data_IF_417947515468
#
_entry.id   IF_417947515468
#
_cell.length_a   1.000
_cell.length_b   1.000
_cell.length_c   1.000
_cell.angle_alpha   90.00
_cell.angle_beta   90.00
_cell.angle_gamma   90.00
#
_symmetry.space_group_name_H-M   'P 1'
#
loop_
_entity.id
_entity.type
_entity.pdbx_description
1 polymer ?
#
# COMPACT_ATOMS: atom_id res chain seq x y z
N UNK A 1 27.63 -11.56 13.79
CA UNK A 1 25.99 -12.03 12.84
C UNK A 1 25.34 -13.03 14.00
N UNK A 2 25.95 -14.27 13.45
CA UNK A 2 24.91 -15.63 14.06
C UNK A 2 25.46 -15.38 15.67
N UNK A 3 26.54 -15.06 16.52
CA UNK A 3 26.84 -14.56 18.08
C UNK A 3 25.79 -13.67 18.38
N UNK A 4 25.74 -12.25 17.85
CA UNK A 4 24.65 -11.44 18.37
C UNK A 4 23.22 -11.72 18.51
N UNK A 5 22.83 -12.63 17.18
CA UNK A 5 21.28 -13.45 17.20
C UNK A 5 21.53 -14.22 18.12
N UNK A 6 22.11 -14.72 18.82
CA UNK A 6 21.98 -15.92 19.69
C UNK A 6 22.18 -15.10 21.19
N UNK A 7 22.79 -14.32 21.51
CA UNK A 7 22.70 -13.22 22.80
C UNK A 7 21.32 -12.71 22.63
N UNK A 8 20.65 -12.36 21.80
CA UNK A 8 19.68 -11.51 21.76
C UNK A 8 18.56 -12.94 21.64
N UNK A 9 18.25 -14.11 21.36
CA UNK A 9 17.67 -15.23 21.49
C UNK A 9 16.71 -14.46 22.47
N UNK A 10 15.58 -14.98 22.99
CA UNK A 10 14.60 -14.74 24.26
C UNK A 10 14.29 -13.32 24.91
N UNK A 11 15.29 -12.43 23.90
CA UNK A 11 15.03 -11.35 24.77
C UNK A 11 14.47 -10.03 24.00
N UNK A 12 12.95 -9.13 24.47
CA UNK A 12 12.75 -8.35 23.86
C UNK A 12 13.45 -7.14 22.78
N UNK A 13 13.15 -7.09 21.98
CA UNK A 13 14.58 -5.37 20.99
C UNK A 13 13.21 -4.57 20.64
N UNK A 14 13.75 -3.20 21.36
CA UNK A 14 12.34 -2.44 21.32
C UNK A 14 12.93 -1.78 20.08
N UNK A 15 11.62 -0.83 19.28
CA UNK A 15 11.84 -0.33 18.29
C UNK A 15 12.83 0.69 18.16
N UNK A 16 13.43 1.55 19.26
CA UNK A 16 14.85 2.26 19.65
C UNK A 16 16.05 1.85 19.10
N UNK A 17 16.52 0.27 19.20
CA UNK A 17 17.12 -0.09 18.66
C UNK A 17 17.52 -0.35 17.52
N UNK A 18 16.25 -0.26 16.53
CA UNK A 18 16.40 -0.68 15.22
C UNK A 18 16.45 0.37 14.20
N UNK A 19 15.11 1.41 14.71
CA UNK A 19 15.09 2.63 13.96
C UNK A 19 15.67 4.07 14.74
N UNK A 20 16.03 4.85 14.15
CA UNK A 20 16.41 6.26 14.36
C UNK A 20 15.33 7.75 14.15
N UNK A 21 15.34 8.29 15.20
CA UNK A 21 14.59 9.57 14.69
C UNK A 21 15.06 10.90 13.61
N UNK A 22 14.27 11.28 12.67
CA UNK A 22 14.60 12.17 10.93
C UNK A 22 15.38 10.57 10.43
N UNK A 23 15.41 9.77 10.52
CA UNK A 23 16.02 7.94 9.76
C UNK A 23 14.82 8.59 8.22
N UNK A 24 15.38 8.04 7.26
CA UNK A 24 14.42 7.93 6.44
C UNK A 24 14.48 5.77 5.93
N UNK A 25 13.24 5.60 6.00
CA UNK A 25 12.60 4.12 5.49
C UNK A 25 11.46 3.83 4.48
N UNK A 26 11.94 2.29 4.49
CA UNK A 26 10.81 2.06 3.34
C UNK A 26 9.73 1.07 3.49
N UNK A 27 8.54 1.81 3.68
CA UNK A 27 7.28 1.14 4.08
C UNK A 27 6.98 0.27 3.53
N UNK A 28 6.97 -1.26 3.94
CA UNK A 28 6.16 -2.64 2.72
C UNK A 28 5.21 -2.83 3.51
N UNK A 29 3.90 -3.44 2.89
CA UNK A 29 2.65 -3.81 2.89
C UNK A 29 1.53 -4.12 1.78
N UNK A 30 0.37 -4.56 2.56
CA UNK A 30 -0.72 -4.93 1.68
C UNK A 30 -1.52 -3.38 1.77
N UNK A 31 -1.81 -2.79 0.53
CA UNK A 31 -3.01 -2.16 0.69
C UNK A 31 -4.18 -2.25 0.70
N UNK A 32 -4.75 -1.57 1.30
CA UNK A 32 -6.01 -1.26 1.86
C UNK A 32 -7.28 -2.19 0.40
N UNK A 33 -7.54 -3.01 0.44
CA UNK A 33 -8.96 -3.87 -0.55
C UNK A 33 -9.91 -2.81 -0.73
N UNK A 34 -9.91 -3.09 -1.93
CA UNK A 34 -11.43 -2.59 -2.51
C UNK A 34 -12.59 -3.37 -3.28
N UNK A 35 -11.76 -4.38 -3.02
CA UNK A 35 -12.54 -5.65 -3.80
C UNK A 35 -12.81 -5.16 -5.56
N UNK A 36 -13.41 -6.25 -6.01
CA UNK A 36 -14.34 -5.98 -7.50
C UNK A 36 -14.18 -4.66 -8.20
N UNK A 37 -13.75 -3.79 -8.90
CA UNK A 37 -14.15 -2.61 -9.64
C UNK A 37 -13.89 -2.40 -11.26
N UNK A 38 -14.87 -1.92 -11.90
CA UNK A 38 -14.83 -1.27 -13.11
C UNK A 38 -13.73 -0.51 -13.40
N UNK A 39 -13.70 -0.58 -14.82
CA UNK A 39 -12.14 0.45 -15.27
C UNK A 39 -12.01 1.56 -15.16
N UNK A 40 -13.28 2.47 -15.23
CA UNK A 40 -13.26 3.73 -14.44
C UNK A 40 -12.92 4.27 -12.79
N UNK A 41 -12.74 3.48 -12.02
CA UNK A 41 -12.68 3.03 -11.08
C UNK A 41 -11.25 2.78 -10.90
N UNK A 42 -10.85 0.89 -11.53
CA UNK A 42 -9.02 0.69 -11.10
C UNK A 42 -8.45 1.54 -12.37
N UNK A 43 -8.78 1.62 -13.77
CA UNK A 43 -7.68 2.51 -14.19
C UNK A 43 -7.84 3.73 -14.41
N UNK A 44 -8.78 4.49 -13.77
CA UNK A 44 -9.10 6.02 -13.96
C UNK A 44 -9.05 6.36 -15.41
N UNK A 45 -10.10 5.55 -16.63
CA UNK A 45 -10.14 6.03 -17.39
C UNK A 45 -10.82 7.06 -17.40
N UNK A 46 -11.06 7.57 -18.74
CA UNK A 46 -12.40 9.34 -19.16
C UNK A 46 -13.76 8.37 -19.07
N UNK A 47 -14.97 8.47 -18.52
CA UNK A 47 -15.58 8.51 -19.04
C UNK A 47 -16.64 8.63 -19.88
N UNK A 48 -17.08 7.80 -20.25
CA UNK A 48 -18.14 8.16 -21.88
C UNK A 48 -18.97 8.93 -21.33
N UNK A 49 -19.59 9.78 -22.98
CA UNK A 49 -20.88 10.85 -22.46
C UNK A 49 -21.65 10.03 -22.19
N UNK A 50 -22.53 11.10 -21.26
CA UNK A 50 -23.81 10.89 -20.78
C UNK A 50 -24.86 9.88 -21.41
N UNK A 51 -25.27 10.57 -22.69
CA UNK A 51 -25.97 9.46 -23.99
C UNK A 51 -25.67 8.00 -24.17
N UNK A 52 -24.50 7.52 -23.64
CA UNK A 52 -23.84 6.26 -24.02
C UNK A 52 -24.35 5.05 -23.89
N UNK A 53 -25.10 4.32 -24.46
CA UNK A 53 -26.46 3.54 -24.54
C UNK A 53 -25.65 2.42 -24.19
N UNK A 54 -26.27 1.12 -23.06
CA UNK A 54 -25.66 0.08 -22.27
C UNK A 54 -24.16 0.82 -21.61
N UNK A 55 -24.31 2.08 -20.89
CA UNK A 55 -23.76 2.35 -19.61
C UNK A 55 -22.12 3.06 -20.17
N UNK A 56 -21.82 3.99 -18.98
CA UNK A 56 -21.02 5.17 -19.74
C UNK A 56 -19.55 5.22 -18.80
N UNK A 57 -19.67 3.70 -17.74
CA UNK A 57 -17.94 3.54 -16.87
C UNK A 57 -17.68 3.01 -17.65
N UNK A 58 -17.16 2.76 -19.24
CA UNK A 58 -16.13 1.58 -19.99
C UNK A 58 -15.52 2.00 -20.67
N UNK A 59 -14.67 0.97 -21.11
CA UNK A 59 -13.94 1.44 -22.29
C UNK A 59 -14.52 0.95 -23.42
N UNK A 60 -14.33 2.06 -24.21
CA UNK A 60 -15.16 2.13 -25.31
C UNK A 60 -14.47 0.98 -26.64
N UNK A 61 -13.32 1.39 -26.91
CA UNK A 61 -12.61 0.56 -28.10
C UNK A 61 -11.60 -0.55 -27.07
N UNK A 62 -12.18 -2.11 -27.32
CA UNK A 62 -10.52 -2.57 -26.86
C UNK A 62 -9.38 -3.48 -27.43
N UNK A 63 -9.54 -2.59 -28.82
CA UNK A 63 -8.36 -3.41 -29.42
C UNK A 63 -9.08 -3.40 -31.17
N UNK A 64 -7.91 -2.93 -31.95
CA UNK A 64 -7.83 -3.12 -33.41
C UNK A 64 -8.22 -4.67 -34.24
N UNK A 65 -8.85 -4.66 -35.17
CA UNK A 65 -9.19 -6.01 -35.56
C UNK A 65 -8.35 -6.86 -35.56
N UNK A 66 -6.84 -6.78 -36.14
CA UNK A 66 -5.47 -6.98 -36.43
C UNK A 66 -4.92 -6.52 -35.24
N UNK A 67 -4.05 -7.59 -34.18
CA UNK A 67 -4.23 -8.92 -33.80
C UNK A 67 -5.66 -9.20 -33.95
N UNK A 68 -5.92 -10.17 -33.56
CA UNK A 68 -7.52 -10.89 -33.31
C UNK A 68 -7.89 -11.52 -31.81
N UNK A 69 -7.13 -10.33 -30.78
CA UNK A 69 -7.21 -10.60 -29.67
C UNK A 69 -6.80 -9.44 -28.53
N UNK A 70 -7.42 -9.80 -27.25
CA UNK A 70 -7.06 -8.40 -26.73
C UNK A 70 -5.80 -8.35 -25.93
N UNK A 71 -5.53 -7.10 -26.23
CA UNK A 71 -3.74 -7.40 -25.55
C UNK A 71 -3.93 -6.70 -23.92
N UNK A 72 -3.26 -7.47 -23.15
CA UNK A 72 -2.89 -7.61 -21.81
C UNK A 72 -2.91 -6.41 -20.89
N UNK A 73 -2.36 -5.20 -21.74
CA UNK A 73 -1.91 -3.89 -21.26
C UNK A 73 -3.68 -2.95 -21.36
N UNK A 74 -4.83 -3.57 -22.15
CA UNK A 74 -5.94 -2.52 -21.93
C UNK A 74 -6.58 -2.79 -20.53
N UNK A 75 -7.19 -2.12 -20.42
CA UNK A 75 -7.72 -1.66 -18.71
C UNK A 75 -8.81 -2.37 -19.24
N UNK A 76 -8.46 -3.51 -18.16
CA UNK A 76 -10.33 -4.56 -17.64
C UNK A 76 -10.92 -4.42 -16.31
N UNK A 77 -11.69 -4.59 -16.08
CA UNK A 77 -12.18 -4.81 -14.71
C UNK A 77 -11.63 -6.11 -13.66
N UNK A 78 -11.89 -5.53 -12.58
CA UNK A 78 -11.30 -6.81 -11.71
C UNK A 78 -11.14 -5.95 -10.43
N UNK A 79 -10.03 -7.35 -9.37
CA UNK A 79 -9.53 -6.27 -8.36
C UNK A 79 -8.50 -5.33 -8.26
N UNK A 80 -9.29 -4.35 -7.46
CA UNK A 80 -8.39 -3.22 -6.82
C UNK A 80 -8.25 -3.06 -5.07
N UNK A 81 -6.82 -2.42 -5.09
CA UNK A 81 -6.37 -2.96 -3.95
C UNK A 81 -6.13 -4.27 -3.07
N UNK A 82 -5.62 -4.55 -2.32
CA UNK A 82 -5.15 -5.53 -1.45
C UNK A 82 -3.47 -5.95 -2.42
N UNK A 83 -3.24 -5.32 -2.51
CA UNK A 83 -1.56 -5.39 -3.31
C UNK A 83 -0.85 -5.28 -2.67
N UNK A 84 0.51 -6.41 -2.74
CA UNK A 84 1.85 -5.75 -2.19
C UNK A 84 2.25 -3.87 -2.47
N UNK A 85 2.99 -3.61 -2.01
CA UNK A 85 3.93 -2.48 -1.84
C UNK A 85 4.94 -2.14 -1.37
N UNK A 86 5.88 -1.24 -1.78
CA UNK A 86 7.04 -0.97 -1.20
C UNK A 86 7.00 0.83 -1.81
N UNK A 87 6.94 1.83 -0.38
CA UNK A 87 7.16 2.81 -0.31
C UNK A 87 8.31 3.99 -0.18
N UNK A 88 9.12 3.83 -0.48
CA UNK A 88 10.66 4.72 -0.14
C UNK A 88 10.22 5.93 0.56
N UNK A 89 11.26 6.16 1.22
CA UNK A 89 11.65 7.53 1.58
C UNK A 89 10.80 8.06 2.51
N UNK A 90 9.91 7.15 3.73
CA UNK A 90 9.49 7.75 4.52
C UNK A 90 10.45 8.09 5.58
N UNK A 91 10.22 9.69 5.97
CA UNK A 91 10.63 9.89 7.24
C UNK A 91 10.01 9.74 8.43
N UNK A 92 11.19 9.23 9.73
CA UNK A 92 10.50 9.20 10.82
C UNK A 92 10.32 10.35 11.81
N UNK A 93 9.74 11.12 12.05
CA UNK A 93 9.75 11.80 12.64
C UNK A 93 9.64 12.00 14.15
N UNK A 94 9.31 11.11 14.66
CA UNK A 94 9.16 10.83 16.27
C UNK A 94 9.40 9.20 16.65
N UNK A 95 10.41 8.83 17.48
CA UNK A 95 9.91 7.19 18.33
C UNK A 95 9.21 7.47 19.63
N UNK A 96 8.32 7.54 19.61
CA UNK A 96 7.26 7.49 21.10
C UNK A 96 7.49 6.41 22.07
N UNK A 97 7.56 6.71 23.43
CA UNK A 97 7.30 5.57 23.93
C UNK A 97 5.68 5.22 24.07
N UNK A 98 5.61 4.00 24.72
CA UNK A 98 4.06 3.66 24.96
C UNK A 98 3.83 4.35 26.41
N UNK A 99 2.44 3.91 26.62
CA UNK A 99 2.02 4.18 28.55
C UNK A 99 3.23 3.23 29.40
N UNK A 100 3.54 4.39 30.01
CA UNK A 100 4.74 4.17 31.12
C UNK A 100 4.86 5.34 32.51
N UNK A 101 4.80 4.73 34.08
CA UNK A 101 4.89 5.22 34.56
C UNK A 101 6.41 6.02 34.90
N UNK A 102 6.21 7.35 35.36
CA UNK A 102 7.52 8.33 35.54
C UNK A 102 7.24 8.71 36.87
N UNK A 103 8.12 8.72 37.95
CA UNK A 103 7.88 9.31 39.09
C UNK A 103 6.58 9.45 39.35
N UNK A 104 5.85 8.02 39.85
CA UNK A 104 4.90 7.67 40.16
C UNK A 104 3.60 8.32 39.39
N UNK A 105 3.75 9.19 38.11
CA UNK A 105 2.74 9.50 37.55
C UNK A 105 2.91 8.62 35.80
N UNK A 106 1.26 7.88 35.44
CA UNK A 106 1.30 7.37 34.07
C UNK A 106 1.35 8.60 33.33
N UNK A 107 2.49 8.26 32.49
CA UNK A 107 2.24 9.31 31.12
C UNK A 107 2.06 8.37 30.19
N UNK A 108 0.46 9.30 29.43
CA UNK A 108 -0.27 8.68 28.35
C UNK A 108 0.21 9.46 26.96
N UNK A 109 1.36 9.51 25.95
CA UNK A 109 1.71 10.38 25.07
C UNK A 109 1.40 9.84 23.70
#
# INVERSE_FOLDING_TARGET
KVEWARKRFETPIPISEVFAENEMLDCIGVTKGKGFKGVTSRWHTKKLPRKTHKGLRKVACIGAWHPSRVQYTVARAGQKGYHHRTEINKKIYRIGKGIHTKDGKVVKN
#
